data_IF_906829590651
#
_entry.id   IF_906829590651
#
_cell.length_a   1.000
_cell.length_b   1.000
_cell.length_c   1.000
_cell.angle_alpha   90.00
_cell.angle_beta   90.00
_cell.angle_gamma   90.00
#
_symmetry.space_group_name_H-M   'P 1'
#
loop_
_entity.id
_entity.type
_entity.pdbx_description
1 polymer ?
#
# COMPACT_ATOMS: atom_id res chain seq x y z
N UNK A 1 9.77 61.31 43.50
CA UNK A 1 9.53 59.80 43.18
C UNK A 1 11.35 59.29 42.60
N UNK A 2 11.44 58.62 43.25
CA UNK A 2 12.73 58.05 42.93
C UNK A 2 13.63 57.45 41.45
N UNK A 3 14.33 58.13 41.13
CA UNK A 3 14.64 57.29 39.42
C UNK A 3 14.89 56.07 39.42
N UNK A 4 15.59 55.25 40.18
CA UNK A 4 15.18 53.97 40.09
C UNK A 4 13.72 53.27 39.91
N UNK A 5 13.14 53.57 40.50
CA UNK A 5 11.07 53.06 40.34
C UNK A 5 10.95 53.25 38.84
N UNK A 6 11.04 55.00 38.54
CA UNK A 6 10.43 54.73 36.90
C UNK A 6 11.56 54.60 35.69
N UNK A 7 12.72 53.88 36.49
CA UNK A 7 13.13 53.00 35.25
C UNK A 7 12.61 51.16 35.65
N UNK A 8 12.26 50.72 36.77
CA UNK A 8 11.96 49.92 36.88
C UNK A 8 10.38 49.55 35.71
N UNK A 9 9.54 50.55 36.63
CA UNK A 9 8.36 50.75 35.83
C UNK A 9 8.62 50.88 34.09
N UNK A 10 9.35 51.95 33.73
CA UNK A 10 9.74 51.98 32.36
C UNK A 10 10.38 50.06 31.54
N UNK A 11 10.90 49.66 32.97
CA UNK A 11 11.14 48.10 32.14
C UNK A 11 9.85 47.21 32.23
N UNK A 12 8.97 47.19 32.80
CA UNK A 12 7.78 46.67 32.68
C UNK A 12 6.47 46.91 31.96
N UNK A 13 6.71 48.36 31.30
CA UNK A 13 5.76 48.95 30.41
C UNK A 13 6.49 48.93 28.87
N UNK A 14 7.24 48.67 28.72
CA UNK A 14 8.58 47.45 27.60
C UNK A 14 7.76 45.99 27.58
N UNK A 15 7.20 45.66 28.19
CA UNK A 15 7.00 44.27 28.23
C UNK A 15 6.81 43.51 26.93
N UNK A 16 8.12 42.31 27.06
CA UNK A 16 8.30 41.52 26.06
C UNK A 16 7.08 41.12 25.15
N UNK A 17 7.20 41.80 23.61
CA UNK A 17 5.86 41.60 22.89
C UNK A 17 6.48 39.84 22.16
N UNK A 18 6.52 39.02 23.21
CA UNK A 18 6.44 37.47 22.84
C UNK A 18 5.19 37.34 21.88
N UNK A 19 5.63 37.61 20.94
CA UNK A 19 4.67 36.61 19.72
C UNK A 19 4.40 35.49 19.75
N UNK A 20 3.83 34.36 20.09
CA UNK A 20 3.37 33.11 20.12
C UNK A 20 2.58 33.21 18.82
N UNK A 21 3.23 33.02 17.71
CA UNK A 21 3.04 31.90 16.70
C UNK A 21 2.73 30.41 16.83
N UNK A 22 1.40 30.08 16.70
CA UNK A 22 1.27 28.95 16.48
C UNK A 22 2.15 28.52 14.91
N UNK A 23 2.53 27.90 15.00
CA UNK A 23 3.46 26.92 13.83
C UNK A 23 3.04 25.82 13.63
N UNK A 24 1.86 25.71 12.54
CA UNK A 24 1.06 24.79 12.03
C UNK A 24 2.29 23.79 11.25
N UNK A 25 2.55 22.81 12.02
CA UNK A 25 3.80 21.76 11.24
C UNK A 25 2.05 20.67 10.81
N UNK A 26 2.76 20.13 9.40
CA UNK A 26 1.75 19.09 8.64
C UNK A 26 2.12 17.60 9.57
N UNK A 27 1.00 16.73 9.56
CA UNK A 27 0.43 15.78 9.79
C UNK A 27 1.88 14.70 9.76
N UNK A 28 2.91 14.42 10.62
CA UNK A 28 3.78 13.58 10.42
C UNK A 28 3.39 12.03 10.17
N UNK A 29 2.50 11.65 10.88
CA UNK A 29 2.49 10.33 11.11
C UNK A 29 -0.03 10.14 11.02
N UNK A 30 0.25 9.25 10.96
CA UNK A 30 -1.68 8.47 10.76
C UNK A 30 -1.42 7.43 11.91
N UNK A 31 -1.79 7.83 13.22
CA UNK A 31 -1.82 7.51 14.64
C UNK A 31 -3.25 5.94 14.59
N UNK A 32 -3.97 6.55 13.86
CA UNK A 32 -4.86 5.43 13.60
C UNK A 32 -3.93 3.83 12.45
N UNK A 33 -3.58 4.52 11.13
CA UNK A 33 -3.14 3.36 10.56
C UNK A 33 -1.87 2.67 11.45
N UNK A 34 -1.03 3.83 12.16
CA UNK A 34 -0.09 2.94 12.79
C UNK A 34 -0.05 2.18 13.74
N UNK A 35 -1.78 2.40 14.63
CA UNK A 35 -2.12 1.76 15.92
C UNK A 35 -2.67 0.25 15.20
N UNK A 36 -3.50 0.65 13.75
CA UNK A 36 -3.49 -1.21 13.11
C UNK A 36 -2.17 -1.86 12.58
N UNK A 37 -1.44 -1.37 11.95
CA UNK A 37 -0.28 -1.65 11.63
C UNK A 37 0.67 -2.15 12.85
N UNK A 38 0.74 -1.67 13.68
CA UNK A 38 1.65 -2.58 14.67
C UNK A 38 0.28 -3.87 15.37
N UNK A 39 -0.84 -3.96 15.58
CA UNK A 39 -1.80 -4.96 15.49
C UNK A 39 -1.67 -6.19 14.88
N UNK A 40 -1.57 -5.56 13.49
CA UNK A 40 -1.51 -6.56 12.50
C UNK A 40 0.15 -7.40 12.26
N UNK A 41 0.56 -6.54 12.73
CA UNK A 41 2.40 -6.88 12.60
C UNK A 41 2.83 -7.88 14.10
N UNK A 42 1.71 -7.63 15.83
CA UNK A 42 1.92 -8.56 16.53
C UNK A 42 0.71 -9.90 16.41
N UNK A 43 0.07 -9.21 15.50
CA UNK A 43 -0.54 -10.81 14.81
C UNK A 43 0.10 -11.84 14.60
N UNK A 44 0.97 -11.49 13.26
CA UNK A 44 2.01 -12.20 12.79
C UNK A 44 3.28 -12.66 13.73
N UNK A 45 3.23 -12.32 14.28
CA UNK A 45 4.61 -12.61 15.41
C UNK A 45 4.20 -13.33 16.25
N UNK A 46 2.54 -13.62 16.49
CA UNK A 46 2.30 -15.04 18.09
C UNK A 46 1.93 -16.52 17.40
N UNK A 47 2.04 -16.68 15.66
CA UNK A 47 2.62 -17.99 15.35
C UNK A 47 3.60 -18.06 14.11
N UNK A 48 5.08 -18.76 14.59
CA UNK A 48 5.91 -19.15 13.69
C UNK A 48 5.59 -20.02 12.75
N UNK A 49 4.30 -20.50 12.40
CA UNK A 49 3.54 -21.03 12.18
C UNK A 49 3.10 -21.32 10.07
N UNK A 50 3.97 -21.24 9.49
CA UNK A 50 3.38 -21.61 7.69
C UNK A 50 2.65 -20.29 7.49
N UNK A 51 3.48 -19.12 6.78
CA UNK A 51 2.65 -18.63 5.62
C UNK A 51 2.59 -19.56 4.43
N UNK A 52 1.51 -20.86 4.64
CA UNK A 52 0.69 -21.31 3.56
C UNK A 52 0.10 -19.71 2.60
N UNK A 53 1.00 -19.01 1.93
CA UNK A 53 0.02 -18.11 1.29
C UNK A 53 -0.50 -19.18 0.48
N UNK A 54 -2.47 -18.90 0.86
CA UNK A 54 -2.93 -19.80 0.94
C UNK A 54 -3.13 -19.08 -0.54
N UNK A 55 -2.93 -19.86 -1.71
CA UNK A 55 -2.98 -19.36 -2.91
C UNK A 55 -4.64 -18.69 -3.38
N UNK A 56 -5.11 -17.41 -3.08
CA UNK A 56 -6.81 -17.30 -3.09
C UNK A 56 -6.90 -16.78 -4.08
N UNK A 57 -7.81 -17.86 -4.45
CA UNK A 57 -8.82 -18.10 -6.16
C UNK A 57 -9.55 -16.42 -6.12
N UNK A 58 -9.00 -16.41 -7.83
CA UNK A 58 -9.62 -15.56 -8.30
C UNK A 58 -10.64 -15.17 -7.78
N UNK A 59 -11.24 -13.96 -8.07
CA UNK A 59 -12.84 -13.34 -7.41
C UNK A 59 -13.26 -13.67 -8.51
N UNK A 60 -14.95 -14.14 -8.54
CA UNK A 60 -15.79 -14.23 -9.78
C UNK A 60 -16.50 -12.53 -9.85
N UNK A 61 -17.42 -12.50 -11.04
CA UNK A 61 -17.90 -11.29 -11.14
C UNK A 61 -19.47 -11.67 -10.37
N UNK A 62 -20.19 -11.02 -10.32
CA UNK A 62 -19.81 -9.21 -10.59
C UNK A 62 -18.52 -8.65 -9.14
N UNK A 63 -17.45 -8.17 -9.08
CA UNK A 63 -16.78 -7.60 -7.94
C UNK A 63 -17.43 -6.29 -7.79
N UNK A 64 -17.63 -5.92 -6.41
CA UNK A 64 -18.36 -4.59 -5.80
C UNK A 64 -17.68 -4.65 -4.71
N UNK A 65 -17.41 -2.92 -4.41
CA UNK A 65 -17.07 -2.38 -3.06
C UNK A 65 -17.74 -1.09 -2.78
N UNK A 66 -18.16 -0.88 -1.79
CA UNK A 66 -18.65 0.26 -1.24
C UNK A 66 -18.00 1.07 -0.32
N UNK A 67 -16.83 0.60 0.38
CA UNK A 67 -15.92 0.92 1.21
C UNK A 67 -17.19 1.20 2.85
N UNK A 68 -17.93 0.70 2.85
CA UNK A 68 -18.75 0.77 3.93
C UNK A 68 -18.74 -0.16 5.22
N UNK A 69 -17.30 -0.27 5.36
CA UNK A 69 -17.06 -0.91 6.54
C UNK A 69 -16.40 0.02 7.82
N UNK A 70 -16.43 -0.57 8.51
CA UNK A 70 -15.89 0.12 10.21
C UNK A 70 -13.98 0.03 10.46
N UNK A 71 -13.73 -0.89 9.22
CA UNK A 71 -12.03 -1.08 9.19
C UNK A 71 -11.63 0.02 8.12
N UNK A 72 -10.33 0.25 8.95
CA UNK A 72 -9.22 1.29 8.01
C UNK A 72 -8.30 0.99 7.06
N UNK A 73 -8.43 -0.68 6.83
CA UNK A 73 -7.90 -0.92 5.72
C UNK A 73 -8.92 -1.82 4.86
N UNK A 74 -8.35 -1.95 3.48
CA UNK A 74 -9.19 -2.16 2.14
C UNK A 74 -9.74 -3.78 2.57
N UNK A 75 -10.64 -4.09 2.12
CA UNK A 75 -10.80 -5.52 2.34
C UNK A 75 -9.73 -6.74 1.99
N UNK A 76 -9.20 -7.28 2.95
CA UNK A 76 -7.97 -8.17 2.13
C UNK A 76 -8.22 -8.88 1.33
N UNK A 77 -9.81 -9.70 1.03
CA UNK A 77 -10.57 -10.67 0.49
C UNK A 77 -10.67 -10.11 -1.20
N UNK A 78 -10.96 -8.92 -1.31
CA UNK A 78 -10.91 -8.22 -2.36
C UNK A 78 -9.85 -7.19 -3.09
N UNK A 79 -8.77 -6.66 -2.09
CA UNK A 79 -7.50 -6.19 -2.60
C UNK A 79 -6.92 -6.72 -2.03
N UNK A 80 -5.24 -5.98 -2.48
CA UNK A 80 -3.92 -6.46 -2.46
C UNK A 80 -3.40 -5.23 -1.38
N UNK A 81 -2.46 -5.04 -0.31
CA UNK A 81 -1.75 -4.26 -0.21
C UNK A 81 -2.47 -3.85 1.06
N UNK A 82 -2.23 -2.82 1.73
CA UNK A 82 -2.51 -1.93 3.01
C UNK A 82 -2.47 -0.64 2.95
N UNK A 83 -1.89 0.09 2.08
CA UNK A 83 -1.57 1.33 1.64
C UNK A 83 -2.75 2.64 1.73
N UNK A 84 -3.73 2.39 1.19
CA UNK A 84 -5.13 3.19 1.32
C UNK A 84 -5.41 3.07 2.08
N UNK A 85 -6.29 4.53 2.88
CA UNK A 85 -6.80 4.91 3.95
C UNK A 85 -8.18 4.44 3.97
N UNK A 86 -9.22 3.69 4.18
CA UNK A 86 -10.72 3.32 4.56
C UNK A 86 -11.18 4.35 5.55
N UNK A 87 -12.30 5.47 4.84
CA UNK A 87 -12.84 6.26 6.13
C UNK A 87 -13.90 7.07 5.92
N UNK A 88 -14.77 7.30 7.05
CA UNK A 88 -15.75 8.30 6.61
C UNK A 88 -15.56 9.65 6.42
N UNK A 89 -14.33 10.67 7.05
CA UNK A 89 -13.93 11.54 7.24
C UNK A 89 -13.28 12.63 6.60
N UNK A 90 -13.13 11.80 5.45
CA UNK A 90 -11.96 12.62 4.56
C UNK A 90 -13.11 12.54 3.38
N UNK A 91 -13.53 11.89 2.87
CA UNK A 91 -14.66 11.96 2.04
C UNK A 91 -15.58 13.31 1.87
N UNK A 92 -16.37 14.09 1.34
CA UNK A 92 -17.25 15.07 1.66
C UNK A 92 -18.32 14.85 0.75
N UNK A 93 -19.04 14.34 1.29
CA UNK A 93 -20.32 14.23 0.75
C UNK A 93 -20.56 13.09 -0.18
N UNK A 94 -20.00 11.72 -0.09
CA UNK A 94 -19.47 10.61 -0.55
C UNK A 94 -21.27 10.06 -0.72
N UNK A 95 -21.29 8.90 -1.96
CA UNK A 95 -22.54 8.05 -2.35
C UNK A 95 -22.72 7.52 -1.38
N UNK A 96 -21.88 7.26 -0.53
CA UNK A 96 -22.71 6.10 0.52
C UNK A 96 -22.32 6.57 1.94
N UNK A 97 -21.73 5.50 2.47
CA UNK A 97 -20.96 5.88 4.05
C UNK A 97 -19.35 6.29 4.03
N UNK A 98 -18.52 6.12 3.43
CA UNK A 98 -17.39 5.69 3.31
C UNK A 98 -16.59 5.58 2.02
N UNK A 99 -15.19 6.08 1.77
CA UNK A 99 -14.33 5.76 0.75
C UNK A 99 -13.00 5.07 1.10
N UNK A 100 -12.38 4.65 -0.40
CA UNK A 100 -10.65 4.65 -0.30
C UNK A 100 -10.38 6.12 -0.50
N UNK A 101 -9.29 6.69 0.21
CA UNK A 101 -8.53 7.69 0.26
C UNK A 101 -6.99 7.49 0.36
N UNK A 102 -6.38 8.23 -0.71
CA UNK A 102 -5.21 8.08 -0.67
C UNK A 102 -4.49 9.31 -0.67
N UNK A 103 -3.66 9.32 0.53
CA UNK A 103 -3.19 10.75 1.57
C UNK A 103 -2.15 10.56 1.39
N UNK A 104 -0.93 10.08 1.08
CA UNK A 104 0.19 9.90 0.79
C UNK A 104 1.10 10.06 2.54
N UNK A 105 0.02 8.83 3.02
CA UNK A 105 0.52 7.85 4.01
C UNK A 105 0.81 6.20 3.73
N UNK A 106 2.06 6.02 4.28
CA UNK A 106 2.27 4.68 4.09
C UNK A 106 1.87 3.96 4.85
N UNK A 107 1.97 2.17 4.72
CA UNK A 107 1.11 1.03 5.58
C UNK A 107 1.03 1.08 7.08
N UNK A 108 2.21 1.71 7.48
CA UNK A 108 2.76 2.07 8.60
C UNK A 108 2.42 3.33 9.43
N UNK A 109 1.56 3.88 8.73
CA UNK A 109 1.31 5.60 9.04
C UNK A 109 2.34 6.77 9.09
N UNK A 110 3.05 6.73 8.34
CA UNK A 110 4.41 7.33 7.87
C UNK A 110 4.15 8.00 6.86
N UNK A 111 4.22 9.33 6.91
CA UNK A 111 4.33 10.28 5.85
C UNK A 111 5.26 9.99 4.46
N UNK A 112 5.18 9.60 3.66
CA UNK A 112 6.51 9.39 2.57
C UNK A 112 7.30 9.99 2.39
N UNK A 113 8.54 9.68 2.69
CA UNK A 113 9.78 10.57 2.93
C UNK A 113 10.57 11.24 1.78
N UNK A 114 10.62 10.30 0.78
CA UNK A 114 11.03 10.61 -0.72
C UNK A 114 10.06 10.97 -2.00
N UNK A 115 9.06 11.71 -1.21
CA UNK A 115 8.26 11.73 -2.97
C UNK A 115 9.04 13.29 -3.44
N UNK A 116 8.80 12.52 -4.78
CA UNK A 116 9.52 14.15 -5.11
C UNK A 116 9.01 14.06 -6.48
N UNK A 117 8.42 15.23 -7.10
CA UNK A 117 7.24 15.77 -7.96
C UNK A 117 8.24 15.18 -9.86
N UNK A 118 9.71 15.14 -9.20
CA UNK A 118 10.32 14.82 -10.78
C UNK A 118 11.72 14.12 -10.27
N UNK A 119 11.61 12.80 -10.90
CA UNK A 119 10.08 11.96 -11.26
C UNK A 119 9.29 11.77 -10.40
N UNK A 120 7.68 11.30 -10.73
CA UNK A 120 6.80 11.39 -10.08
C UNK A 120 6.73 9.93 -9.14
N UNK A 121 6.32 10.46 -7.98
CA UNK A 121 6.68 9.53 -6.78
C UNK A 121 5.26 8.74 -6.77
N UNK A 122 5.07 7.53 -6.82
CA UNK A 122 4.03 6.62 -6.77
C UNK A 122 3.10 6.48 -5.27
N UNK A 123 2.12 7.12 -4.75
CA UNK A 123 2.05 6.73 -3.38
C UNK A 123 1.04 5.37 -2.65
N UNK A 124 -0.15 6.76 -2.73
CA UNK A 124 -1.21 5.23 -2.30
C UNK A 124 -1.44 4.03 -3.57
N UNK A 125 -1.53 2.50 -3.38
CA UNK A 125 -2.23 2.05 -4.20
C UNK A 125 -2.59 0.85 -3.79
N UNK A 126 -4.10 1.14 -4.81
CA UNK A 126 -5.28 0.15 -4.44
C UNK A 126 -5.28 -0.87 -5.42
N UNK A 127 -4.84 -2.59 -5.93
CA UNK A 127 -5.09 -3.04 -6.48
C UNK A 127 -5.89 -4.16 -6.10
N UNK A 128 -6.86 -4.59 -7.23
CA UNK A 128 -7.68 -5.88 -6.48
C UNK A 128 -7.01 -6.95 -6.79
N UNK A 129 -7.81 -8.09 -5.92
CA UNK A 129 -7.21 -9.18 -6.46
C UNK A 129 -7.30 -9.44 -7.93
N UNK A 130 -6.84 -11.02 -7.95
CA UNK A 130 -7.53 -11.71 -9.60
C UNK A 130 -8.87 -11.67 -9.72
N UNK A 131 -9.33 -11.23 -11.08
CA UNK A 131 -10.67 -11.41 -11.35
C UNK A 131 -10.83 -12.35 -12.29
N UNK A 132 -11.60 -13.21 -12.69
CA UNK A 132 -11.84 -13.86 -13.77
C UNK A 132 -12.83 -13.17 -14.87
N UNK A 133 -12.15 -12.73 -15.41
CA UNK A 133 -13.41 -12.32 -16.84
C UNK A 133 -12.77 -12.76 -18.06
N UNK A 134 -13.07 -14.33 -18.18
CA UNK A 134 -12.74 -15.38 -19.06
C UNK A 134 -14.25 -16.25 -19.14
N UNK A 135 -14.78 -16.15 -18.10
CA UNK A 135 -16.10 -16.88 -18.19
C UNK A 135 -16.98 -16.62 -16.73
N UNK A 136 -18.40 -16.57 -17.10
CA UNK A 136 -19.57 -16.49 -15.91
C UNK A 136 -19.91 -17.93 -15.55
N UNK A 137 -20.09 -17.96 -14.16
CA UNK A 137 -19.88 -18.70 -13.18
C UNK A 137 -21.57 -19.46 -13.22
N UNK A 138 -22.23 -19.23 -13.65
CA UNK A 138 -23.59 -19.26 -14.11
C UNK A 138 -23.70 -20.27 -15.39
N UNK A 139 -23.36 -19.83 -16.22
CA UNK A 139 -23.29 -20.33 -17.81
C UNK A 139 -21.90 -20.18 -18.11
N UNK A 140 -20.95 -21.69 -18.13
CA UNK A 140 -19.52 -21.25 -18.28
C UNK A 140 -19.31 -21.32 -19.84
N UNK A 141 -19.59 -20.09 -20.48
CA UNK A 141 -18.54 -19.60 -21.33
C UNK A 141 -18.58 -18.81 -22.09
N UNK A 142 -17.47 -18.52 -22.34
CA UNK A 142 -16.58 -17.51 -22.77
C UNK A 142 -16.77 -15.77 -22.75
N UNK A 143 -16.29 -15.20 -22.04
CA UNK A 143 -16.79 -13.66 -22.30
C UNK A 143 -15.99 -13.16 -23.09
N UNK A 144 -17.52 -12.10 -23.65
CA UNK A 144 -16.72 -11.16 -25.32
C UNK A 144 -17.44 -9.51 -25.19
N UNK A 145 -16.70 -8.74 -26.09
CA UNK A 145 -17.05 -7.77 -25.23
C UNK A 145 -18.74 -7.34 -25.95
N UNK A 146 -19.02 -8.44 -26.15
CA UNK A 146 -21.11 -8.04 -27.04
C UNK A 146 -21.55 -8.65 -25.57
N UNK A 147 -20.55 -9.07 -24.05
CA UNK A 147 -21.57 -8.91 -22.65
C UNK A 147 -22.00 -7.51 -21.97
N UNK A 148 -20.83 -6.53 -22.29
CA UNK A 148 -20.69 -5.52 -22.14
C UNK A 148 -20.77 -5.13 -20.63
N UNK A 149 -18.83 -5.67 -20.49
CA UNK A 149 -18.89 -5.75 -19.26
C UNK A 149 -17.92 -3.92 -19.02
N UNK A 150 -18.45 -3.83 -17.89
CA UNK A 150 -17.86 -2.10 -17.67
C UNK A 150 -17.35 -2.28 -16.26
N UNK A 151 -16.23 -1.43 -15.81
CA UNK A 151 -15.53 -1.21 -14.37
C UNK A 151 -16.25 0.50 -14.40
N UNK A 152 -16.65 0.59 -12.96
CA UNK A 152 -17.33 1.62 -12.80
C UNK A 152 -17.04 2.19 -11.06
N UNK A 153 -16.56 3.30 -11.38
CA UNK A 153 -16.21 3.73 -9.69
C UNK A 153 -16.74 5.76 -9.56
N UNK A 154 -16.51 6.10 -8.38
CA UNK A 154 -16.95 7.28 -7.92
C UNK A 154 -15.48 7.81 -7.81
N UNK A 155 -15.41 9.00 -7.68
CA UNK A 155 -13.65 9.67 -7.42
C UNK A 155 -14.24 11.42 -7.09
N UNK A 156 -13.80 11.44 -6.13
CA UNK A 156 -13.68 12.97 -5.27
C UNK A 156 -11.82 13.61 -5.06
N UNK A 157 -11.96 14.83 -5.95
CA UNK A 157 -10.35 14.88 -5.28
C UNK A 157 -10.79 16.07 -3.94
N UNK A 158 -9.48 15.98 -3.40
CA UNK A 158 -9.62 16.69 -2.09
C UNK A 158 -10.53 16.13 -0.43
N UNK A 159 -11.75 16.21 -1.14
CA UNK A 159 -12.51 15.93 0.08
C UNK A 159 -12.76 16.92 0.89
N UNK A 160 -12.49 16.54 2.46
CA UNK A 160 -12.41 17.96 3.80
C UNK A 160 -10.94 17.74 3.92
N UNK A 161 -10.00 17.31 3.05
CA UNK A 161 -8.44 17.45 3.32
C UNK A 161 -7.98 18.12 2.51
N UNK A 162 -6.56 18.44 2.16
CA UNK A 162 -5.70 19.26 1.48
C UNK A 162 -6.07 18.62 0.08
N UNK A 163 -6.09 19.94 -1.06
CA UNK A 163 -6.11 19.34 -2.16
C UNK A 163 -5.07 18.98 -3.16
N UNK A 164 -5.35 18.21 -4.00
CA UNK A 164 -4.09 17.98 -4.76
C UNK A 164 -3.63 18.54 -5.52
N UNK A 165 -2.47 19.05 -6.16
CA UNK A 165 -1.34 19.70 -6.72
C UNK A 165 -2.06 19.71 -8.18
N UNK A 166 -2.27 20.59 -9.22
CA UNK A 166 -2.45 20.25 -10.31
C UNK A 166 -1.63 19.24 -11.45
N UNK A 167 -0.82 18.97 -10.91
CA UNK A 167 0.49 18.02 -11.79
C UNK A 167 0.06 16.83 -11.25
N UNK A 168 -0.21 16.52 -10.02
CA UNK A 168 -0.67 14.88 -8.94
C UNK A 168 -1.54 15.11 -10.08
N UNK A 169 -2.15 13.33 -10.00
CA UNK A 169 -2.65 12.92 -11.03
C UNK A 169 -3.42 11.09 -9.93
N UNK A 170 -4.42 10.89 -10.08
CA UNK A 170 -5.13 9.67 -9.73
C UNK A 170 -5.09 9.18 -11.13
N UNK A 171 -4.40 7.95 -11.00
CA UNK A 171 -4.62 7.14 -12.16
C UNK A 171 -5.35 5.37 -12.03
N UNK A 172 -6.05 5.15 -13.09
CA UNK A 172 -6.62 3.53 -13.18
C UNK A 172 -6.13 2.78 -14.50
N UNK A 173 -5.46 1.93 -13.45
CA UNK A 173 -4.16 0.72 -14.70
C UNK A 173 -5.40 -0.33 -14.49
N UNK A 174 -5.52 -1.26 -15.59
CA UNK A 174 -5.85 -2.82 -16.10
C UNK A 174 -4.39 -3.73 -16.18
N UNK A 175 -4.69 -5.16 -15.73
CA UNK A 175 -3.48 -5.44 -15.85
C UNK A 175 -3.75 -7.21 -16.25
N UNK A 176 -2.94 -7.61 -16.55
CA UNK A 176 -2.56 -9.16 -16.89
C UNK A 176 -1.33 -9.41 -16.52
N UNK A 177 -1.19 -10.95 -16.15
CA UNK A 177 0.13 -11.38 -16.36
C UNK A 177 0.60 -11.45 -17.31
N UNK A 178 2.02 -10.76 -17.26
CA UNK A 178 2.95 -10.33 -18.82
C UNK A 178 3.55 -12.03 -19.15
N UNK A 179 3.51 -12.63 -18.52
CA UNK A 179 4.47 -14.27 -18.53
C UNK A 179 5.66 -14.22 -17.98
N UNK A 180 5.97 -13.40 -17.41
CA UNK A 180 7.31 -13.00 -17.16
C UNK A 180 7.17 -13.43 -15.45
N UNK A 181 8.04 -13.96 -14.93
CA UNK A 181 8.19 -13.97 -13.43
C UNK A 181 9.32 -13.06 -12.46
N UNK A 182 9.01 -12.55 -12.21
CA UNK A 182 10.24 -11.79 -10.53
C UNK A 182 10.16 -12.51 -9.91
N UNK A 183 11.79 -12.40 -9.15
CA UNK A 183 12.16 -13.01 -7.88
C UNK A 183 11.58 -12.18 -6.91
N UNK A 184 11.17 -12.79 -5.73
CA UNK A 184 10.50 -11.96 -4.94
C UNK A 184 11.22 -12.46 -3.26
N UNK A 185 12.08 -13.36 -2.98
CA UNK A 185 12.19 -13.85 -2.19
C UNK A 185 12.64 -15.10 -1.98
N UNK A 186 13.73 -15.45 -1.00
CA UNK A 186 13.68 -17.03 -0.75
C UNK A 186 13.70 -17.37 0.06
N UNK A 187 12.33 -19.12 0.15
CA UNK A 187 11.92 -19.67 0.89
C UNK A 187 13.11 -20.37 1.87
N UNK A 188 12.71 -20.45 3.48
CA UNK A 188 13.72 -21.01 3.65
C UNK A 188 12.74 -22.13 4.86
N UNK A 189 13.41 -23.06 5.14
CA UNK A 189 13.27 -24.02 6.15
C UNK A 189 13.88 -24.22 7.65
N UNK A 190 12.98 -24.84 8.24
CA UNK A 190 13.71 -25.23 9.43
C UNK A 190 14.46 -26.34 9.91
N UNK A 191 15.66 -26.62 9.79
CA UNK A 191 16.01 -28.24 9.94
C UNK A 191 16.78 -28.56 11.35
N UNK A 192 17.12 -29.57 11.54
CA UNK A 192 17.65 -29.86 12.81
C UNK A 192 19.22 -30.10 11.74
N UNK A 193 19.67 -29.20 13.00
CA UNK A 193 21.65 -29.23 12.54
C UNK A 193 22.31 -30.52 11.85
N UNK A 194 21.60 -31.38 12.72
CA UNK A 194 22.37 -32.78 12.06
C UNK A 194 22.11 -33.11 10.66
N UNK A 195 21.23 -32.70 10.21
CA UNK A 195 21.00 -32.91 8.92
C UNK A 195 22.10 -32.43 7.99
N UNK A 196 22.53 -31.35 8.27
CA UNK A 196 23.83 -30.64 7.77
C UNK A 196 25.06 -30.71 8.17
N UNK A 197 25.30 -31.48 9.18
CA UNK A 197 26.52 -31.88 9.60
C UNK A 197 27.27 -33.21 9.13
N UNK A 198 28.25 -32.94 8.44
CA UNK A 198 29.08 -34.23 7.87
C UNK A 198 29.90 -35.10 9.19
N UNK A 199 29.93 -36.44 8.31
CA UNK A 199 30.69 -37.59 9.22
C UNK A 199 31.84 -36.95 10.18
N UNK A 200 31.79 -36.70 11.75
CA UNK A 200 32.83 -36.28 12.22
C UNK A 200 32.66 -34.44 12.75
N UNK A 201 31.75 -34.04 12.36
CA UNK A 201 31.57 -32.86 12.34
C UNK A 201 30.99 -32.39 13.78
N UNK A 202 31.91 -31.59 14.98
CA UNK A 202 30.57 -31.35 16.12
C UNK A 202 29.76 -30.13 16.13
N UNK A 203 30.38 -29.36 15.30
CA UNK A 203 29.66 -28.06 15.57
C UNK A 203 29.66 -26.98 14.14
N UNK A 204 28.60 -26.67 13.71
CA UNK A 204 29.35 -25.19 12.78
C UNK A 204 29.74 -23.54 13.65
N UNK A 205 30.59 -23.56 13.51
CA UNK A 205 30.98 -22.22 13.82
C UNK A 205 30.65 -20.94 12.82
N UNK A 206 31.17 -19.94 13.10
CA UNK A 206 31.18 -18.26 12.83
C UNK A 206 31.81 -18.61 11.34
N UNK A 207 31.08 -18.39 10.28
CA UNK A 207 31.73 -18.01 8.73
C UNK A 207 31.66 -19.63 8.26
N UNK A 208 30.80 -20.83 8.55
CA UNK A 208 31.08 -21.70 7.80
C UNK A 208 29.69 -22.15 7.02
N UNK A 209 29.87 -22.28 5.53
CA UNK A 209 28.79 -22.44 4.73
C UNK A 209 27.95 -23.78 5.24
N UNK A 210 26.78 -23.07 5.25
CA UNK A 210 25.46 -24.04 5.22
C UNK A 210 25.28 -24.20 3.89
N UNK A 211 24.78 -25.64 3.67
CA UNK A 211 24.13 -25.90 2.18
C UNK A 211 23.01 -26.00 2.00
N UNK A 212 21.66 -25.80 1.20
CA UNK A 212 20.53 -26.31 1.50
C UNK A 212 20.18 -27.72 1.30
N UNK A 213 19.57 -28.09 2.15
CA UNK A 213 19.61 -29.89 2.06
C UNK A 213 18.55 -30.76 0.89
N UNK A 214 19.59 -30.94 -0.23
CA UNK A 214 18.74 -31.71 -0.87
C UNK A 214 17.89 -32.66 -1.12
N UNK A 215 17.93 -33.34 0.48
CA UNK A 215 17.32 -34.47 0.46
C UNK A 215 15.85 -34.03 0.77
N UNK A 216 16.06 -32.76 1.15
CA UNK A 216 14.30 -32.03 1.80
C UNK A 216 13.78 -31.31 0.31
N UNK A 217 14.60 -31.74 -0.83
CA UNK A 217 13.66 -31.29 -2.35
C UNK A 217 14.59 -29.84 -2.48
N UNK A 218 15.39 -29.21 -1.27
CA UNK A 218 15.93 -27.54 -1.40
C UNK A 218 16.53 -27.75 -2.81
N UNK A 219 17.08 -26.78 -3.63
CA UNK A 219 17.83 -26.51 -4.40
C UNK A 219 19.30 -26.64 -4.28
N UNK A 220 20.45 -27.46 -4.49
CA UNK A 220 21.62 -27.33 -4.44
C UNK A 220 22.67 -26.41 -4.62
N UNK A 221 22.27 -25.49 -5.13
CA UNK A 221 23.54 -24.44 -5.55
C UNK A 221 22.66 -23.17 -4.20
N UNK A 222 21.87 -23.17 -3.52
CA UNK A 222 21.50 -22.22 -2.48
C UNK A 222 22.90 -22.92 -1.02
N UNK A 223 23.10 -21.68 -0.95
CA UNK A 223 23.47 -21.93 0.81
C UNK A 223 23.78 -20.44 1.45
N UNK A 224 24.45 -20.58 2.55
CA UNK A 224 24.29 -19.52 3.34
C UNK A 224 25.26 -19.49 4.47
N UNK A 225 26.07 -18.26 4.71
CA UNK A 225 27.26 -18.19 5.55
C UNK A 225 26.34 -17.84 6.81
N UNK A 226 26.86 -18.76 8.13
CA UNK A 226 26.89 -18.82 9.60
C UNK A 226 26.90 -17.99 10.09
N UNK A 227 26.77 -16.62 10.89
CA UNK A 227 27.17 -15.48 11.35
C UNK A 227 26.74 -15.97 13.09
N UNK A 228 26.24 -16.79 13.71
CA UNK A 228 26.44 -17.01 14.86
C UNK A 228 27.40 -16.90 16.15
N UNK A 229 27.08 -16.11 16.47
CA UNK A 229 28.73 -15.74 17.56
C UNK A 229 29.04 -17.61 18.10
N UNK A 230 27.91 -18.12 18.66
CA UNK A 230 27.55 -19.42 19.60
C UNK A 230 27.90 -20.84 18.30
N UNK A 231 28.57 -21.51 18.61
CA UNK A 231 28.86 -22.69 17.72
C UNK A 231 27.41 -23.44 17.51
N UNK A 232 26.70 -23.80 16.62
CA UNK A 232 25.61 -24.45 16.24
C UNK A 232 26.07 -25.79 16.74
N UNK A 233 25.42 -26.69 17.52
CA UNK A 233 25.32 -28.49 17.79
C UNK A 233 24.46 -29.25 17.25
N UNK A 234 24.90 -30.44 17.16
CA UNK A 234 23.97 -31.38 17.03
C UNK A 234 22.36 -31.47 18.48
N UNK A 235 21.16 -31.50 17.12
CA UNK A 235 19.95 -31.11 18.13
C UNK A 235 19.56 -30.03 17.96
N UNK A 236 20.40 -28.87 17.84
CA UNK A 236 19.91 -27.19 17.64
C UNK A 236 19.20 -26.78 16.10
N UNK A 237 18.14 -26.56 15.78
CA UNK A 237 17.06 -26.21 14.95
C UNK A 237 17.51 -24.52 13.92
N UNK A 238 18.48 -25.24 12.89
CA UNK A 238 18.16 -23.99 12.29
C UNK A 238 17.61 -23.48 11.23
N UNK A 239 17.13 -22.38 10.54
CA UNK A 239 16.65 -21.88 9.55
C UNK A 239 17.47 -21.95 8.70
N UNK A 240 17.47 -22.11 7.35
CA UNK A 240 18.23 -22.41 6.46
C UNK A 240 17.09 -22.06 5.01
N UNK A 241 17.96 -21.31 3.89
CA UNK A 241 17.69 -21.11 2.61
C UNK A 241 17.55 -22.14 1.68
N UNK A 242 16.31 -22.76 0.92
CA UNK A 242 15.41 -23.72 0.04
C UNK A 242 15.69 -23.26 -0.53
N UNK A 243 15.02 -22.79 -1.43
CA UNK A 243 15.05 -22.66 -2.89
C UNK A 243 14.73 -20.58 -3.01
N UNK A 244 14.04 -20.79 -4.15
CA UNK A 244 13.53 -19.23 -4.73
C UNK A 244 12.33 -18.88 -4.92
N UNK A 245 10.93 -18.17 -4.85
CA UNK A 245 9.96 -17.86 -4.58
C UNK A 245 10.08 -16.84 -6.17
N UNK A 246 9.63 -16.85 -7.35
CA UNK A 246 8.87 -16.49 -8.08
C UNK A 246 7.42 -15.99 -8.19
N UNK A 247 7.25 -14.54 -8.48
CA UNK A 247 5.83 -14.03 -8.99
C UNK A 247 5.76 -13.83 -10.14
N UNK A 248 3.93 -14.14 -10.40
CA UNK A 248 3.82 -13.21 -11.84
C UNK A 248 3.85 -11.75 -11.62
N UNK A 249 4.51 -11.42 -13.10
CA UNK A 249 4.57 -10.07 -13.28
C UNK A 249 3.36 -9.99 -14.00
N UNK A 250 2.94 -8.50 -13.19
CA UNK A 250 1.73 -7.63 -13.99
C UNK A 250 2.16 -6.90 -14.86
N UNK A 251 1.30 -7.16 -16.17
CA UNK A 251 1.38 -5.84 -17.22
C UNK A 251 0.28 -4.83 -16.94
N UNK A 252 0.56 -3.93 -16.68
CA UNK A 252 -0.24 -2.71 -16.55
C UNK A 252 -0.51 -1.75 -17.70
N UNK A 253 -1.66 -0.50 -18.06
CA UNK A 253 -2.03 -0.56 -18.75
C UNK A 253 -3.24 0.64 -18.64
N UNK A 254 -2.57 2.06 -18.48
CA UNK A 254 -3.48 2.77 -18.01
C UNK A 254 -4.73 3.16 -19.05
N UNK A 255 -5.87 3.18 -18.22
CA UNK A 255 -7.40 3.60 -18.71
C UNK A 255 -7.74 4.58 -18.49
N UNK A 256 -7.28 5.23 -17.27
CA UNK A 256 -8.03 6.43 -16.66
C UNK A 256 -7.09 7.04 -16.16
N UNK A 257 -6.80 8.65 -16.11
CA UNK A 257 -6.63 9.37 -15.32
C UNK A 257 -7.34 10.92 -15.00
N UNK A 258 -7.05 11.64 -13.68
CA UNK A 258 -7.46 12.73 -13.48
C UNK A 258 -6.17 13.81 -12.89
N UNK A 259 -6.75 14.79 -13.11
CA UNK A 259 -5.42 15.98 -12.77
C UNK A 259 -6.20 16.15 -11.34
N UNK A 260 -5.12 16.91 -10.75
CA UNK A 260 -5.63 17.19 -9.24
C UNK A 260 -6.20 18.61 -9.34
N UNK A 261 -7.13 19.01 -8.33
CA UNK A 261 -7.53 20.30 -8.46
C UNK A 261 -8.66 20.27 -6.68
N UNK A 262 -8.88 21.73 -6.82
CA UNK A 262 -9.92 21.83 -5.38
C UNK A 262 -10.96 21.08 -5.83
N UNK A 263 -11.87 21.05 -4.48
CA UNK A 263 -13.30 20.35 -4.23
C UNK A 263 -14.28 21.55 -5.19
N UNK A 264 -13.67 22.87 -5.21
CA UNK A 264 -14.89 23.71 -5.50
C UNK A 264 -14.80 23.74 -6.72
N UNK A 265 -13.35 23.32 -7.67
CA UNK A 265 -13.27 23.93 -9.05
C UNK A 265 -13.93 22.85 -9.27
N UNK A 266 -13.76 21.46 -9.38
CA UNK A 266 -14.10 20.16 -9.53
C UNK A 266 -15.90 20.22 -9.49
N UNK A 267 -16.32 21.01 -8.32
CA UNK A 267 -17.86 21.39 -8.35
C UNK A 267 -18.58 22.24 -9.07
N UNK A 268 -17.77 23.11 -9.63
CA UNK A 268 -17.98 23.82 -10.45
C UNK A 268 -17.86 23.31 -12.16
N UNK A 269 -16.53 22.27 -12.26
CA UNK A 269 -16.77 22.14 -13.85
C UNK A 269 -18.03 20.53 -13.58
N UNK A 270 -18.37 19.97 -13.23
CA UNK A 270 -19.26 18.73 -12.65
C UNK A 270 -20.46 19.35 -12.23
N UNK A 271 -20.73 20.01 -11.41
CA UNK A 271 -22.21 20.30 -10.64
C UNK A 271 -22.14 19.41 -9.23
N UNK A 272 -21.25 18.52 -9.08
CA UNK A 272 -21.49 17.23 -8.04
C UNK A 272 -20.11 17.10 -7.32
N UNK A 273 -20.56 16.60 -5.68
CA UNK A 273 -19.44 16.36 -5.45
C UNK A 273 -18.52 14.84 -5.46
N UNK A 274 -18.98 14.01 -6.12
CA UNK A 274 -18.16 12.97 -7.08
C UNK A 274 -19.17 12.85 -8.18
N UNK A 275 -17.84 12.07 -8.94
CA UNK A 275 -18.62 12.08 -10.68
C UNK A 275 -18.31 10.60 -10.56
N UNK A 276 -19.19 9.81 -11.01
CA UNK A 276 -18.70 7.96 -11.66
C UNK A 276 -18.32 8.66 -12.81
N UNK A 277 -16.76 7.43 -13.27
CA UNK A 277 -16.45 7.34 -13.90
C UNK A 277 -17.15 6.07 -14.69
N UNK A 278 -16.86 5.43 -15.99
CA UNK A 278 -17.25 4.02 -16.50
C UNK A 278 -16.49 4.02 -17.94
N UNK A 279 -15.61 2.98 -17.66
CA UNK A 279 -15.19 2.08 -18.41
C UNK A 279 -15.10 0.74 -19.31
N UNK A 280 -15.75 0.53 -20.37
CA UNK A 280 -16.12 -0.62 -21.11
C UNK A 280 -14.84 -1.39 -21.36
N UNK A 281 -15.13 -2.33 -21.13
CA UNK A 281 -14.02 -3.54 -21.41
C UNK A 281 -14.07 -4.16 -22.95
N UNK A 282 -13.71 -3.41 -23.65
CA UNK A 282 -13.83 -3.72 -25.45
C UNK A 282 -13.01 -4.81 -25.86
N UNK A 283 -11.48 -4.72 -25.40
CA UNK A 283 -10.17 -5.40 -25.54
C UNK A 283 -10.35 -6.78 -25.29
N UNK A 284 -10.51 -7.82 -26.27
CA UNK A 284 -10.80 -9.49 -25.38
C UNK A 284 -9.56 -9.85 -25.20
N UNK A 285 -8.16 -8.77 -24.85
CA UNK A 285 -6.66 -9.36 -23.82
C UNK A 285 -7.07 -9.65 -22.67
N UNK A 286 -8.57 -8.38 -22.25
CA UNK A 286 -8.88 -8.61 -20.56
C UNK A 286 -9.77 -9.20 -20.46
N UNK A 287 -9.94 -10.13 -21.31
CA UNK A 287 -10.89 -11.42 -20.79
C UNK A 287 -9.69 -12.39 -20.68
N UNK A 288 -9.23 -12.25 -19.15
CA UNK A 288 -8.23 -13.42 -18.89
C UNK A 288 -8.36 -13.92 -17.25
N UNK A 289 -8.11 -15.30 -17.39
CA UNK A 289 -8.53 -15.55 -15.76
C UNK A 289 -7.68 -14.77 -14.44
N UNK A 290 -6.54 -13.88 -14.87
CA UNK A 290 -6.31 -13.35 -13.75
C UNK A 290 -5.91 -11.45 -14.55
N UNK A 291 -7.18 -11.48 -14.99
CA UNK A 291 -7.21 -9.85 -14.97
C UNK A 291 -7.55 -8.96 -13.93
N UNK A 292 -6.91 -8.23 -13.11
CA UNK A 292 -6.88 -7.36 -12.31
C UNK A 292 -7.16 -5.72 -12.45
N UNK A 293 -7.18 -4.79 -12.00
CA UNK A 293 -7.56 -3.38 -12.18
C UNK A 293 -6.66 -2.81 -10.79
N UNK A 294 -6.17 -1.78 -11.02
CA UNK A 294 -5.63 -0.64 -9.62
C UNK A 294 -5.38 0.67 -10.08
N UNK A 295 -5.50 1.43 -9.22
CA UNK A 295 -5.61 2.85 -8.66
C UNK A 295 -4.29 3.00 -7.51
N UNK A 296 -3.98 3.92 -8.45
CA UNK A 296 -3.10 5.22 -7.62
C UNK A 296 -2.40 6.03 -7.61
N UNK A 297 -1.49 7.16 -6.33
CA UNK A 297 -2.14 8.38 -7.25
C UNK A 297 -0.89 8.55 -6.92
N UNK A 298 0.11 9.82 -7.86
CA UNK A 298 1.64 10.34 -7.89
C UNK A 298 1.07 11.46 -6.76
N UNK A 299 1.91 11.57 -6.05
CA UNK A 299 2.16 12.15 -4.74
C UNK A 299 3.48 13.52 -5.07
N UNK A 300 3.22 14.75 -3.87
CA UNK A 300 4.24 15.52 -4.86
C UNK A 300 4.19 15.89 -2.89
N UNK A 301 5.36 15.48 -2.28
CA UNK A 301 5.42 16.11 -0.77
C UNK A 301 6.48 17.35 -1.35
N UNK A 302 6.50 18.45 -0.10
CA UNK A 302 7.13 19.42 -0.09
C UNK A 302 8.68 18.53 0.13
N UNK A 303 9.39 19.38 -0.25
CA UNK A 303 10.96 19.20 -0.63
C UNK A 303 11.30 19.24 1.28
N UNK A 304 12.72 18.60 1.21
CA UNK A 304 13.55 18.75 2.41
C UNK A 304 14.15 20.29 2.90
N UNK A 305 13.85 21.29 1.99
CA UNK A 305 14.08 22.85 1.85
C UNK A 305 13.01 23.53 3.04
N UNK A 306 11.99 22.98 2.88
CA UNK A 306 11.08 23.26 4.01
C UNK A 306 9.88 21.76 4.85
N UNK A 307 10.96 21.24 5.73
CA UNK A 307 10.38 19.71 6.18
C UNK A 307 9.30 19.91 7.12
N UNK A 308 9.06 21.30 7.58
CA UNK A 308 7.67 21.57 8.19
C UNK A 308 6.49 21.39 7.21
N UNK A 309 6.61 21.42 5.99
CA UNK A 309 5.08 21.44 5.29
C UNK A 309 5.11 19.71 4.73
N UNK A 310 5.97 18.85 5.17
CA UNK A 310 5.81 17.38 4.97
C UNK A 310 4.73 16.90 5.24
N UNK A 311 3.16 16.55 4.76
CA UNK A 311 2.17 16.06 5.61
C UNK A 311 1.45 15.36 4.76
N UNK A 312 0.26 14.65 5.13
CA UNK A 312 -0.65 14.46 4.17
C UNK A 312 -1.05 15.31 3.38
N UNK A 313 -1.00 15.50 2.11
CA UNK A 313 -1.45 15.94 1.38
C UNK A 313 -2.09 15.02 0.02
N UNK A 314 -2.34 15.89 -1.03
CA UNK A 314 -2.82 15.39 -2.72
C UNK A 314 -3.65 14.53 -2.44
N UNK A 315 -4.71 14.86 -1.43
CA UNK A 315 -6.04 13.78 -0.92
C UNK A 315 -6.90 13.79 -2.33
N UNK A 316 -7.37 12.30 -2.67
CA UNK A 316 -8.50 11.52 -3.45
C UNK A 316 -8.78 10.62 -2.67
N UNK A 317 -10.18 10.48 -2.60
CA UNK A 317 -11.19 9.58 -2.62
C UNK A 317 -11.78 8.72 -4.09
N UNK A 318 -11.91 7.44 -3.47
CA UNK A 318 -12.60 6.64 -4.59
C UNK A 318 -13.67 6.16 -3.56
N UNK A 319 -14.53 5.60 -4.46
CA UNK A 319 -15.71 4.93 -3.73
C UNK A 319 -16.80 3.67 -4.80
N UNK A 320 -17.48 3.41 -3.99
CA UNK A 320 -18.51 2.45 -5.25
C UNK A 320 -18.01 2.00 -6.43
N UNK A 321 -16.83 1.08 -6.43
CA UNK A 321 -16.20 0.61 -7.65
C UNK A 321 -16.78 -0.98 -7.72
N UNK A 322 -17.53 -0.90 -9.31
CA UNK A 322 -18.23 -2.23 -9.21
C UNK A 322 -17.91 -2.84 -10.90
N UNK A 323 -17.76 -3.85 -10.62
CA UNK A 323 -17.29 -4.45 -12.19
C UNK A 323 -18.48 -5.38 -12.69
N UNK A 324 -19.20 -5.68 -13.24
CA UNK A 324 -20.67 -6.33 -13.81
C UNK A 324 -20.54 -7.62 -14.08
#
# INVERSE_FOLDING_TARGET
MNIKHILWIALLLFGFQAHSQVVLVGLQTNEAVRMEANKLNAETDFCNCKSEEIIQPALSLPFFDDFSVSTIVPNTQLWEGRSVFINKDFPFLPPNLGAATFDAIDSLGAVYTDAVWFPPTVGDRLTSRPIRLDSVTLIQRALSPADSVYLSFYYQPQGVGNDPEPWDTLVLELGIPSGDSAFVRMDSIKVIADLLMESGQEAFVMFDTLWAPVSLGCNPLVYMINYDPEPIVRGDSITILCDSVYEPVTSWEKVWWSEGMKLSEFQQIYGKNFVQVMIPILDTTWFNPAFQFRFFNYISIATDMYPFEKSNGDQWNVDYVYLN
#
